data_IF_843441843425
#
_entry.id   IF_843441843425
#
_cell.length_a   1.000
_cell.length_b   1.000
_cell.length_c   1.000
_cell.angle_alpha   90.00
_cell.angle_beta   90.00
_cell.angle_gamma   90.00
#
_symmetry.space_group_name_H-M   'P 1'
#
loop_
_entity.id
_entity.type
_entity.pdbx_description
1 polymer ?
#
# COMPACT_ATOMS: atom_id res chain seq x y z
N UNK A 1 -0.62 -27.62 -16.94
CA UNK A 1 -1.35 -27.59 -15.46
C UNK A 1 -2.42 -27.17 -16.02
N UNK A 2 -3.58 -28.24 -16.09
CA UNK A 2 -4.94 -28.49 -16.33
C UNK A 2 -5.26 -27.35 -15.74
N UNK A 3 -6.30 -26.18 -15.79
CA UNK A 3 -7.21 -25.31 -15.27
C UNK A 3 -8.79 -25.76 -15.36
N UNK A 4 -9.77 -25.80 -13.99
CA UNK A 4 -10.57 -26.65 -14.04
C UNK A 4 -11.73 -25.07 -14.43
N UNK A 5 -12.38 -25.89 -15.47
CA UNK A 5 -13.72 -25.05 -15.90
C UNK A 5 -14.95 -24.73 -14.98
N UNK A 6 -15.22 -23.27 -14.64
CA UNK A 6 -16.90 -23.52 -13.82
C UNK A 6 -17.92 -23.97 -15.01
N UNK A 7 -18.49 -24.34 -14.32
CA UNK A 7 -20.19 -24.64 -15.27
C UNK A 7 -21.13 -23.56 -16.76
N UNK A 8 -19.70 -22.28 -16.32
CA UNK A 8 -20.35 -21.58 -17.38
C UNK A 8 -19.47 -21.27 -18.31
N UNK A 9 -18.16 -22.03 -18.86
CA UNK A 9 -17.75 -21.79 -19.74
C UNK A 9 -16.32 -20.81 -19.48
N UNK A 10 -16.22 -20.08 -18.27
CA UNK A 10 -15.35 -19.31 -18.26
C UNK A 10 -14.56 -19.69 -17.63
N UNK A 11 -13.02 -19.01 -17.70
CA UNK A 11 -11.89 -19.81 -17.19
C UNK A 11 -11.68 -19.04 -15.32
N UNK A 12 -11.83 -19.79 -14.79
CA UNK A 12 -11.13 -19.29 -13.25
C UNK A 12 -9.78 -18.90 -13.37
N UNK A 13 -9.48 -18.17 -14.08
CA UNK A 13 -7.68 -17.31 -13.73
C UNK A 13 -8.25 -16.47 -12.16
N UNK A 14 -7.60 -17.20 -10.72
CA UNK A 14 -7.55 -16.44 -9.78
C UNK A 14 -6.64 -15.31 -10.11
N UNK A 15 -7.64 -14.28 -10.12
CA UNK A 15 -6.60 -12.71 -10.38
C UNK A 15 -5.86 -12.67 -8.94
N UNK A 16 -4.95 -12.28 -9.01
CA UNK A 16 -3.80 -11.95 -8.35
C UNK A 16 -4.56 -10.70 -7.64
N UNK A 17 -4.24 -10.72 -5.73
CA UNK A 17 -4.41 -10.00 -4.94
C UNK A 17 -3.65 -9.01 -4.56
N UNK A 18 -3.41 -7.68 -4.89
CA UNK A 18 -2.73 -6.65 -4.64
C UNK A 18 -3.03 -5.82 -3.53
N UNK A 19 -2.29 -5.31 -2.39
CA UNK A 19 -2.93 -4.39 -1.70
C UNK A 19 -1.41 -3.57 -2.13
N UNK A 20 -1.95 -2.39 -2.35
CA UNK A 20 -1.36 -1.17 -2.73
C UNK A 20 -1.04 -0.45 -1.14
N UNK A 21 0.13 0.03 -0.78
CA UNK A 21 0.14 0.66 0.40
C UNK A 21 0.73 2.19 0.13
N UNK A 22 0.05 3.09 0.58
CA UNK A 22 0.20 4.71 0.02
C UNK A 22 0.45 5.22 1.32
N UNK A 23 0.39 6.54 1.34
CA UNK A 23 0.35 7.98 2.26
C UNK A 23 -0.79 7.99 2.21
N UNK A 24 -1.16 8.64 1.15
CA UNK A 24 -2.66 9.39 0.53
C UNK A 24 -3.03 8.48 -0.53
N UNK A 25 -4.08 8.78 -0.74
CA UNK A 25 -5.21 8.84 -2.39
C UNK A 25 -6.14 9.26 -2.47
N UNK A 26 -6.81 9.33 -3.82
CA UNK A 26 -7.67 10.18 -4.08
C UNK A 26 -8.74 10.70 -3.21
N UNK A 27 -8.97 12.21 -3.19
CA UNK A 27 -8.99 13.41 -3.51
C UNK A 27 -7.76 13.90 -3.25
N UNK A 28 -6.70 13.56 -2.60
CA UNK A 28 -5.19 14.26 -2.47
C UNK A 28 -4.68 14.14 -3.85
N UNK A 29 -3.99 15.15 -4.11
CA UNK A 29 -3.16 14.77 -5.87
C UNK A 29 -2.14 15.16 -5.42
N UNK A 30 -0.75 14.34 -5.83
CA UNK A 30 0.36 14.58 -5.55
C UNK A 30 0.97 13.85 -6.50
N UNK A 31 2.50 13.22 -6.77
CA UNK A 31 3.15 12.69 -7.84
C UNK A 31 3.08 11.55 -7.64
N UNK A 32 3.37 10.98 -5.92
CA UNK A 32 3.31 9.67 -5.40
C UNK A 32 1.52 9.31 -5.61
N UNK A 33 0.69 10.08 -5.15
CA UNK A 33 -0.51 9.39 -5.16
C UNK A 33 -1.09 9.16 -6.43
N UNK A 34 -0.61 10.10 -7.36
CA UNK A 34 -1.13 9.67 -9.11
C UNK A 34 -0.54 8.56 -9.72
N UNK A 35 0.67 8.23 -9.10
CA UNK A 35 1.48 7.00 -9.49
C UNK A 35 0.98 5.39 -9.12
N UNK A 36 0.26 6.37 -7.73
CA UNK A 36 -0.48 5.54 -7.49
C UNK A 36 -2.22 4.73 -7.56
N UNK A 37 -2.98 6.37 -7.95
CA UNK A 37 -4.13 6.06 -8.87
C UNK A 37 -3.69 5.35 -10.40
N UNK A 38 -2.97 5.86 -11.20
CA UNK A 38 -3.02 5.23 -12.20
C UNK A 38 -2.19 3.70 -11.88
N UNK A 39 -1.40 3.20 -11.60
CA UNK A 39 -1.44 1.39 -11.39
C UNK A 39 -2.85 0.80 -10.61
N UNK A 40 -3.25 1.57 -9.80
CA UNK A 40 -5.09 1.03 -8.49
C UNK A 40 -6.25 0.70 -9.84
N UNK A 41 -6.21 1.79 -11.03
CA UNK A 41 -7.19 2.16 -11.79
C UNK A 41 -6.62 1.03 -13.03
N UNK A 42 -5.36 1.11 -13.70
CA UNK A 42 -5.26 0.88 -14.45
C UNK A 42 -4.93 -0.62 -14.89
N UNK A 43 -4.56 -1.08 -14.03
CA UNK A 43 -5.18 -2.57 -13.32
C UNK A 43 -5.80 -3.54 -13.10
N UNK A 44 -6.66 -2.93 -12.52
CA UNK A 44 -8.05 -3.23 -11.73
C UNK A 44 -8.92 -4.49 -12.42
N UNK A 45 -8.75 -4.46 -13.82
CA UNK A 45 -9.36 -5.28 -14.27
C UNK A 45 -8.24 -6.67 -14.60
N UNK A 46 -7.19 -6.51 -14.79
CA UNK A 46 -5.96 -7.78 -14.55
C UNK A 46 -6.14 -8.03 -12.92
N UNK A 47 -5.77 -7.57 -12.09
CA UNK A 47 -5.75 -7.87 -10.67
C UNK A 47 -7.02 -7.69 -9.80
N UNK A 48 -7.24 -8.22 -8.58
CA UNK A 48 -8.13 -7.36 -7.66
C UNK A 48 -7.44 -6.94 -6.49
N UNK A 49 -7.34 -5.22 -7.24
CA UNK A 49 -6.78 -4.32 -6.54
C UNK A 49 -7.66 -3.80 -5.36
N UNK A 50 -6.71 -3.76 -3.95
CA UNK A 50 -6.92 -2.85 -2.86
C UNK A 50 -5.47 -1.80 -2.46
N UNK A 51 -6.54 -1.00 -2.14
CA UNK A 51 -5.70 0.98 -1.56
C UNK A 51 -5.95 0.80 0.06
N UNK A 52 -4.41 0.66 0.47
CA UNK A 52 -4.28 1.04 2.37
C UNK A 52 -3.59 2.11 2.03
N UNK A 53 -4.28 3.65 2.62
CA UNK A 53 -3.99 4.89 2.66
C UNK A 53 -4.41 5.59 4.15
N UNK A 54 -4.07 6.75 4.44
CA UNK A 54 -4.45 7.42 5.45
C UNK A 54 -5.30 8.84 5.60
N UNK A 55 -6.70 8.71 6.18
CA UNK A 55 -6.92 10.36 6.31
C UNK A 55 -5.65 11.27 6.11
N UNK A 56 -6.33 12.45 6.17
CA UNK A 56 -5.51 13.73 6.22
C UNK A 56 -5.58 13.85 8.08
N UNK A 57 -7.03 13.81 8.32
CA UNK A 57 -7.42 14.44 9.39
C UNK A 57 -8.93 13.15 9.72
N UNK A 58 -9.32 12.27 10.92
CA UNK A 58 -10.69 12.16 11.01
C UNK A 58 -11.19 10.70 11.14
N UNK A 59 -12.09 10.52 10.81
CA UNK A 59 -12.29 9.24 11.09
C UNK A 59 -11.96 8.33 9.81
N UNK A 60 -12.18 6.85 9.87
CA UNK A 60 -11.39 6.10 9.07
C UNK A 60 -12.46 5.97 8.23
N UNK A 61 -12.35 5.37 6.64
CA UNK A 61 -13.29 5.20 6.16
C UNK A 61 -12.91 3.97 4.63
N UNK A 62 -13.73 3.10 4.37
CA UNK A 62 -13.81 2.45 3.10
C UNK A 62 -14.96 2.82 2.20
N UNK A 63 -14.06 2.76 0.35
CA UNK A 63 -14.85 3.45 -0.53
C UNK A 63 -14.66 2.84 -1.60
N UNK A 64 -15.77 2.95 -2.62
CA UNK A 64 -14.91 2.34 -4.22
C UNK A 64 -14.56 3.58 -5.14
N UNK A 65 -13.15 3.73 -5.42
CA UNK A 65 -12.82 5.30 -5.96
C UNK A 65 -12.64 4.61 -7.35
N UNK A 66 -13.45 4.98 -8.84
CA UNK A 66 -13.09 4.33 -9.92
C UNK A 66 -13.24 2.64 -9.81
N UNK A 67 -13.81 1.68 -9.48
CA UNK A 67 -14.19 0.52 -8.91
C UNK A 67 -12.68 0.08 -8.23
N UNK A 68 -12.03 0.77 -7.69
CA UNK A 68 -11.19 0.24 -7.09
C UNK A 68 -11.18 0.10 -5.05
N UNK A 69 -10.82 -0.64 -4.60
CA UNK A 69 -11.82 -1.04 -2.96
C UNK A 69 -10.41 -0.56 -2.12
N UNK A 70 -10.93 0.81 -1.87
CA UNK A 70 -9.82 2.29 -1.51
C UNK A 70 -10.31 2.09 0.21
N UNK A 71 -9.59 1.73 1.18
CA UNK A 71 -9.25 1.85 2.76
C UNK A 71 -8.63 3.22 3.35
N UNK A 72 -9.17 3.63 4.18
CA UNK A 72 -8.33 5.62 4.68
C UNK A 72 -8.57 4.79 6.22
N UNK A 73 -7.18 4.72 6.81
CA UNK A 73 -7.00 4.57 8.30
C UNK A 73 -7.31 6.10 8.54
N UNK A 74 -7.74 5.74 9.69
CA UNK A 74 -8.23 7.36 10.85
C UNK A 74 -7.20 8.12 10.86
N UNK A 75 -7.02 9.25 11.05
CA UNK A 75 -5.84 10.02 11.31
C UNK A 75 -6.23 11.21 12.10
N UNK A 76 -5.14 11.11 13.39
CA UNK A 76 -5.39 12.59 14.36
C UNK A 76 -4.89 13.57 13.72
N UNK A 77 -4.06 14.02 12.53
CA UNK A 77 -3.25 15.17 11.79
C UNK A 77 -2.49 14.21 11.30
N UNK A 78 -1.31 15.28 10.69
CA UNK A 78 -0.08 15.27 9.80
C UNK A 78 1.00 16.00 10.79
N UNK A 79 2.19 14.73 11.12
CA UNK A 79 3.03 15.17 11.93
C UNK A 79 4.11 15.20 10.72
N UNK A 80 5.51 16.04 11.10
CA UNK A 80 6.44 15.52 9.94
C UNK A 80 6.09 15.28 9.54
N UNK A 81 5.23 15.53 8.04
CA UNK A 81 4.93 14.93 6.91
C UNK A 81 4.34 13.52 6.86
N UNK A 82 4.13 13.10 7.81
CA UNK A 82 3.54 11.80 8.06
C UNK A 82 2.35 11.47 9.09
N UNK A 83 1.48 10.98 8.57
CA UNK A 83 -0.06 10.76 9.06
C UNK A 83 -0.03 10.26 10.69
N UNK A 84 -0.52 10.51 11.39
CA UNK A 84 -0.19 9.99 12.93
C UNK A 84 -1.68 9.14 13.26
N UNK A 85 -1.76 7.80 12.52
CA UNK A 85 -2.48 6.90 12.74
C UNK A 85 -2.39 5.51 13.74
N UNK A 86 -2.87 5.77 14.72
CA UNK A 86 -3.09 4.27 15.26
C UNK A 86 -3.73 3.04 14.61
N UNK A 87 -5.22 3.39 13.57
CA UNK A 87 -5.51 2.33 13.00
C UNK A 87 -4.82 1.92 11.93
N UNK A 88 -4.14 2.46 11.45
CA UNK A 88 -3.20 1.81 10.03
C UNK A 88 -2.53 0.60 10.47
N UNK A 89 -1.57 0.12 11.68
CA UNK A 89 -0.93 -1.29 11.92
C UNK A 89 -2.26 -1.76 11.94
N UNK A 90 -2.94 -1.67 12.39
CA UNK A 90 -3.91 -2.87 12.44
C UNK A 90 -4.61 -3.66 11.55
N UNK A 91 -5.12 -2.13 10.47
CA UNK A 91 -5.35 -2.48 9.02
C UNK A 91 -4.54 -3.12 8.19
N UNK A 92 -3.45 -2.66 8.20
CA UNK A 92 -2.32 -3.43 7.30
C UNK A 92 -2.01 -4.73 7.91
N UNK A 93 -1.60 -4.89 8.92
CA UNK A 93 -1.98 -6.57 9.30
C UNK A 93 -3.48 -7.43 9.09
N UNK A 94 -4.12 -6.77 8.99
CA UNK A 94 -5.36 -7.28 8.97
C UNK A 94 -5.81 -7.83 6.86
N UNK A 95 -5.23 -6.70 6.19
CA UNK A 95 -5.61 -6.78 5.32
C UNK A 95 -4.28 -7.66 4.22
N UNK A 96 -3.01 -7.62 4.74
CA UNK A 96 -1.92 -8.35 3.98
C UNK A 96 -2.48 -10.33 4.42
N UNK A 97 -2.89 -10.03 5.40
CA UNK A 97 -3.11 -12.01 5.47
C UNK A 97 -3.98 -11.99 3.79
N UNK A 98 -4.74 -11.35 3.63
CA UNK A 98 -5.73 -11.75 2.20
C UNK A 98 -5.29 -11.80 1.50
N UNK A 99 -4.50 -10.97 1.06
CA UNK A 99 -3.59 -10.95 -0.57
C UNK A 99 -2.55 -11.55 -0.99
N UNK A 100 -2.47 -11.58 -2.16
CA UNK A 100 -0.97 -12.68 -2.59
C UNK A 100 0.17 -11.01 -2.07
N UNK A 101 0.30 -10.11 -2.79
CA UNK A 101 1.34 -9.16 -2.69
C UNK A 101 1.22 -7.96 -2.04
N UNK A 102 2.09 -7.36 -1.34
CA UNK A 102 2.09 -6.23 -0.73
C UNK A 102 2.54 -4.97 -1.55
N UNK A 103 2.43 -4.05 -2.38
CA UNK A 103 3.24 -2.82 -2.92
C UNK A 103 3.09 -1.66 -2.08
N UNK A 104 3.96 -1.25 -1.59
CA UNK A 104 4.55 -0.15 -0.80
C UNK A 104 4.74 1.01 -1.60
N UNK A 105 4.86 2.04 -1.40
CA UNK A 105 4.74 3.37 -2.06
C UNK A 105 5.75 4.30 -1.37
N UNK A 106 7.41 4.48 -1.43
CA UNK A 106 8.14 4.96 -0.34
C UNK A 106 8.37 6.18 -1.05
N UNK A 107 9.00 7.34 -0.11
CA UNK A 107 8.78 7.28 1.44
C UNK A 107 7.47 7.26 2.03
N UNK A 108 7.53 6.38 2.97
CA UNK A 108 6.07 6.19 4.17
C UNK A 108 6.56 5.60 5.37
N UNK A 109 6.75 6.41 6.39
CA UNK A 109 7.98 5.72 7.75
C UNK A 109 7.01 5.06 8.32
N UNK A 110 5.63 5.39 8.27
CA UNK A 110 4.36 4.75 9.20
C UNK A 110 4.09 3.62 8.61
N UNK A 111 4.03 3.21 7.09
CA UNK A 111 4.10 2.14 6.77
C UNK A 111 5.17 1.19 6.76
N UNK A 112 6.04 1.23 7.13
CA UNK A 112 7.00 0.23 7.18
C UNK A 112 7.32 0.36 8.94
N UNK A 113 7.24 0.99 9.84
CA UNK A 113 7.44 1.07 10.87
C UNK A 113 5.75 -0.80 11.66
N UNK A 114 4.72 0.06 10.75
CA UNK A 114 3.39 -0.51 10.63
C UNK A 114 4.36 -1.77 10.34
N UNK A 115 4.57 -2.20 9.32
CA UNK A 115 4.93 -3.96 8.68
C UNK A 115 5.76 -4.31 9.70
N UNK A 116 6.48 -3.50 10.52
CA UNK A 116 7.65 -4.50 11.46
C UNK A 116 7.59 -4.52 12.23
N UNK A 117 6.58 -4.25 12.43
CA UNK A 117 5.58 -4.54 14.27
C UNK A 117 4.66 -5.33 13.84
N UNK A 118 3.65 -5.83 12.94
CA UNK A 118 2.31 -6.39 12.78
C UNK A 118 2.22 -6.79 11.59
N UNK A 119 3.50 -7.09 10.55
CA UNK A 119 3.35 -7.27 9.54
C UNK A 119 3.44 -8.96 9.29
N UNK A 120 2.97 -9.58 8.00
CA UNK A 120 3.19 -11.10 8.30
C UNK A 120 4.59 -11.58 7.24
N UNK A 121 5.05 -12.43 8.11
CA UNK A 121 6.52 -12.69 7.63
C UNK A 121 7.06 -13.46 6.39
N UNK A 122 5.43 -14.18 5.25
CA UNK A 122 6.15 -14.94 4.35
C UNK A 122 4.48 -14.34 3.52
N UNK A 123 4.94 -13.01 3.21
CA UNK A 123 4.38 -12.41 2.02
C UNK A 123 5.30 -11.54 0.90
N UNK A 124 4.88 -11.91 -0.58
CA UNK A 124 5.29 -11.35 -1.77
C UNK A 124 5.36 -9.64 -1.04
N UNK A 125 6.43 -9.21 -1.59
CA UNK A 125 6.72 -7.64 -1.28
C UNK A 125 7.26 -6.78 -2.73
N UNK A 126 6.75 -5.70 -2.78
CA UNK A 126 7.10 -4.65 -4.17
C UNK A 126 6.90 -3.56 -3.14
N UNK A 127 8.31 -2.86 -3.50
CA UNK A 127 8.68 -1.55 -2.94
C UNK A 127 8.82 -0.46 -4.12
N UNK A 128 8.10 0.50 -4.67
CA UNK A 128 8.35 1.44 -5.76
C UNK A 128 9.10 2.86 -4.07
N UNK A 129 10.18 2.83 -4.65
CA UNK A 129 10.50 4.25 -4.06
C UNK A 129 10.29 5.53 -4.93
N UNK A 130 10.03 6.53 -4.57
CA UNK A 130 9.44 7.73 -4.99
C UNK A 130 10.56 8.77 -4.57
N UNK A 131 11.70 8.89 -5.58
CA UNK A 131 12.98 9.22 -5.14
C UNK A 131 12.84 10.86 -4.94
N UNK A 132 11.72 11.37 -4.53
CA UNK A 132 11.71 13.19 -5.17
C UNK A 132 11.51 14.03 -3.98
N UNK A 133 11.47 13.81 -2.59
CA UNK A 133 11.15 14.40 -1.21
C UNK A 133 12.75 14.45 -0.42
N UNK A 134 13.78 14.21 -1.12
CA UNK A 134 15.05 15.10 -0.45
C UNK A 134 15.33 16.43 -0.98
N UNK A 135 14.29 17.44 -1.23
CA UNK A 135 14.69 18.81 -1.03
C UNK A 135 16.40 18.94 -0.55
N UNK A 136 17.40 18.95 -1.50
CA UNK A 136 18.65 19.70 -1.46
C UNK A 136 18.63 20.51 -0.36
N UNK A 137 18.62 20.72 1.02
CA UNK A 137 19.34 21.60 1.60
C UNK A 137 19.85 20.95 2.87
N UNK A 138 20.78 20.80 2.70
CA UNK A 138 22.22 20.92 4.20
C UNK A 138 21.39 21.08 4.88
N UNK A 139 21.24 19.73 6.14
CA UNK A 139 22.30 20.38 7.49
C UNK A 139 21.92 18.34 7.83
N UNK A 140 23.37 18.22 8.49
CA UNK A 140 23.69 16.40 9.16
C UNK A 140 22.92 16.08 9.68
N UNK A 141 22.89 14.98 9.67
CA UNK A 141 22.38 13.86 11.15
C UNK A 141 21.51 12.65 10.63
N UNK A 142 22.00 11.54 10.01
CA UNK A 142 22.22 10.23 10.43
C UNK A 142 20.95 9.37 9.71
N UNK A 143 20.47 9.35 8.79
CA UNK A 143 19.76 7.91 8.52
C UNK A 143 20.20 7.22 7.77
N UNK A 144 20.52 6.12 8.21
CA UNK A 144 21.58 4.95 7.87
C UNK A 144 20.36 4.08 7.13
N UNK A 145 20.46 3.67 5.61
CA UNK A 145 20.05 2.90 4.94
C UNK A 145 20.14 1.56 5.50
N UNK A 146 19.34 0.95 5.51
CA UNK A 146 19.17 -0.57 6.09
C UNK A 146 17.87 -1.22 5.07
N UNK A 147 18.77 -1.44 4.08
CA UNK A 147 18.55 -3.16 2.97
C UNK A 147 18.47 -3.85 3.62
N UNK A 148 17.74 -4.66 4.21
CA UNK A 148 18.03 -6.35 4.40
C UNK A 148 17.20 -7.35 3.81
N UNK A 149 18.08 -7.59 2.70
CA UNK A 149 17.27 -8.51 2.03
C UNK A 149 17.43 -9.64 2.51
N UNK A 150 16.56 -10.26 2.63
CA UNK A 150 16.03 -11.46 3.45
C UNK A 150 15.31 -13.04 2.37
N UNK A 151 15.24 -13.26 1.33
CA UNK A 151 14.77 -14.22 0.91
C UNK A 151 15.81 -15.55 1.45
N UNK A 152 15.38 -16.56 2.00
CA UNK A 152 15.90 -17.74 1.48
C UNK A 152 14.95 -18.92 1.96
N UNK A 153 14.52 -19.87 0.80
CA UNK A 153 13.80 -21.02 0.75
C UNK A 153 12.46 -21.37 1.49
#
# INVERSE_FOLDING_TARGET
MAGIANSNGGMLTSRFKVLQISKFYWPHIGGIEKVVQDIAEGLNDKCDMEVLTCQLKGKGSKQLINGVKVTKASSLGICLSVPISFTFPFLLAKKSRRVDILHFHMPFPLADLSYLMFGPRNKKIVVTYHSDIVKQKKHEGLQTFFVSFFGTS
#
